data_IF_784022705215
#
_entry.id   IF_784022705215
#
_cell.length_a   1.000
_cell.length_b   1.000
_cell.length_c   1.000
_cell.angle_alpha   90.00
_cell.angle_beta   90.00
_cell.angle_gamma   90.00
#
_symmetry.space_group_name_H-M   'P 1'
#
loop_
_entity.id
_entity.type
_entity.pdbx_description
1 polymer ?
#
# COMPACT_ATOMS: atom_id res chain seq x y z
N UNK A 1 18.92 2.86 1.39
CA UNK A 1 17.73 3.28 2.47
C UNK A 1 16.82 3.25 1.26
N UNK A 2 15.65 2.18 1.10
CA UNK A 2 14.19 2.17 0.44
C UNK A 2 13.39 2.34 1.34
N UNK A 3 12.46 3.47 1.13
CA UNK A 3 10.83 3.20 1.76
C UNK A 3 10.22 1.98 1.05
N UNK A 4 9.45 1.13 2.13
CA UNK A 4 8.55 0.52 1.43
C UNK A 4 7.64 0.23 2.21
N UNK A 5 6.23 0.54 1.82
CA UNK A 5 4.92 0.34 2.60
C UNK A 5 4.97 -1.44 2.97
N UNK A 6 4.58 -1.30 4.57
CA UNK A 6 4.51 -2.86 5.17
C UNK A 6 3.43 -3.19 4.57
N UNK A 7 1.98 -2.84 4.59
CA UNK A 7 1.24 -3.57 3.98
C UNK A 7 1.09 -2.88 2.49
N UNK A 8 0.14 -3.49 1.67
CA UNK A 8 0.13 -3.11 0.11
C UNK A 8 -1.67 -1.79 0.23
N UNK A 9 -0.69 -0.67 -0.38
CA UNK A 9 -1.68 0.41 -0.47
C UNK A 9 -2.09 0.66 -1.58
N UNK A 10 -3.06 1.57 -2.28
CA UNK A 10 -3.59 2.08 -3.41
C UNK A 10 -2.74 3.37 -3.62
N UNK A 11 -1.75 3.47 -4.07
CA UNK A 11 -1.89 5.10 -4.09
C UNK A 11 -1.15 5.47 -6.18
N UNK A 12 -2.46 7.04 -5.72
CA UNK A 12 -2.39 7.13 -6.73
C UNK A 12 -1.09 8.53 -7.49
N UNK A 13 -1.30 8.95 -8.83
CA UNK A 13 0.07 10.10 -8.95
C UNK A 13 -0.30 11.05 -7.96
N UNK A 14 0.56 12.11 -7.49
CA UNK A 14 -0.36 13.29 -6.85
C UNK A 14 -0.76 13.45 -6.00
N UNK A 15 -1.04 12.07 -4.72
CA UNK A 15 -2.09 11.60 -3.87
C UNK A 15 -0.70 12.29 -2.23
N UNK A 16 -1.48 13.29 -2.01
CA UNK A 16 -0.24 13.80 -0.74
C UNK A 16 -0.37 12.47 0.33
N UNK A 17 -0.22 12.76 0.98
CA UNK A 17 0.78 11.74 2.29
C UNK A 17 1.75 12.27 3.16
N UNK A 18 1.57 11.82 4.64
CA UNK A 18 2.06 12.26 5.76
C UNK A 18 3.19 11.85 7.10
N UNK A 19 4.23 12.02 6.92
CA UNK A 19 4.91 11.22 7.28
C UNK A 19 4.64 11.50 8.94
N UNK A 20 4.58 10.10 9.15
CA UNK A 20 4.12 10.31 11.43
C UNK A 20 5.63 9.00 11.88
N UNK A 21 6.01 9.74 12.87
CA UNK A 21 6.13 9.09 14.15
C UNK A 21 5.38 9.16 15.51
N UNK A 22 4.27 7.84 15.56
CA UNK A 22 2.92 7.82 16.36
C UNK A 22 2.06 9.60 15.99
N UNK A 23 2.26 10.30 16.80
CA UNK A 23 1.84 11.58 17.28
C UNK A 23 2.19 12.52 16.25
N UNK A 24 3.78 12.46 16.31
CA UNK A 24 4.46 13.74 14.99
C UNK A 24 4.38 13.67 14.03
N UNK A 25 4.21 14.72 13.28
CA UNK A 25 4.59 14.87 12.02
C UNK A 25 5.58 15.22 11.47
N UNK A 26 6.29 14.60 10.92
CA UNK A 26 7.72 14.63 9.86
C UNK A 26 7.44 15.88 8.96
N UNK A 27 6.81 15.82 8.21
CA UNK A 27 6.41 16.53 6.73
C UNK A 27 5.34 15.49 6.06
N UNK A 28 4.59 16.25 5.07
CA UNK A 28 3.93 16.15 4.07
C UNK A 28 4.01 16.25 3.06
N UNK A 29 4.37 15.06 2.43
CA UNK A 29 4.66 15.36 0.19
C UNK A 29 3.77 15.12 -0.28
N UNK A 30 3.82 14.99 -0.98
CA UNK A 30 2.88 14.28 -2.48
C UNK A 30 3.76 13.23 -3.08
N UNK A 31 3.04 12.37 -3.55
CA UNK A 31 3.29 11.16 -4.49
C UNK A 31 4.17 11.18 -5.65
N UNK A 32 5.05 11.01 -5.89
CA UNK A 32 5.96 10.83 -7.31
C UNK A 32 5.04 9.88 -8.29
N UNK A 33 5.49 10.82 -9.86
CA UNK A 33 4.31 9.64 -10.61
C UNK A 33 5.06 8.40 -10.64
N UNK A 34 5.98 7.56 -10.35
CA UNK A 34 6.82 6.77 -10.84
C UNK A 34 6.81 5.91 -9.52
N UNK A 35 5.61 5.73 -8.83
CA UNK A 35 5.39 4.41 -7.92
C UNK A 35 5.91 2.83 -8.91
N UNK A 36 7.14 2.31 -8.42
CA UNK A 36 7.29 1.24 -9.15
C UNK A 36 6.34 0.38 -9.03
N UNK A 37 6.08 0.22 -10.25
CA UNK A 37 4.72 -1.49 -10.14
C UNK A 37 5.30 -2.17 -9.64
N UNK A 38 3.77 -2.91 -8.68
CA UNK A 38 4.02 -3.98 -7.78
C UNK A 38 4.51 -5.52 -9.02
N UNK A 39 5.79 -5.86 -9.16
CA UNK A 39 6.20 -7.11 -10.14
C UNK A 39 4.53 -7.72 -9.87
N UNK A 40 4.69 -8.56 -11.47
CA UNK A 40 3.45 -9.55 -11.41
C UNK A 40 3.03 -10.53 -10.38
N UNK A 41 4.19 -10.96 -9.62
CA UNK A 41 4.04 -12.09 -8.66
C UNK A 41 3.58 -11.56 -6.86
N UNK A 42 4.02 -9.74 -6.81
CA UNK A 42 3.33 -9.12 -6.04
C UNK A 42 2.35 -8.85 -6.02
N UNK A 43 1.45 -8.70 -7.02
CA UNK A 43 0.26 -8.38 -7.86
C UNK A 43 -0.70 -9.78 -7.55
N UNK A 44 -0.37 -11.12 -7.72
CA UNK A 44 -0.99 -12.07 -7.83
C UNK A 44 -0.72 -12.65 -6.16
N UNK A 45 -0.33 -12.16 -5.44
CA UNK A 45 0.07 -12.45 -4.10
C UNK A 45 -1.60 -11.62 -3.50
N UNK A 46 -1.44 -10.29 -3.85
CA UNK A 46 -2.59 -9.47 -3.34
C UNK A 46 -3.85 -10.03 -3.89
N UNK A 47 -3.66 -10.25 -4.81
CA UNK A 47 -4.98 -10.88 -5.13
C UNK A 47 -5.98 -12.29 -4.59
N UNK A 48 -4.43 -13.43 -4.56
CA UNK A 48 -5.07 -14.49 -3.74
C UNK A 48 -5.78 -13.86 -2.19
N UNK A 49 -4.92 -13.30 -1.63
CA UNK A 49 -4.95 -13.39 0.28
C UNK A 49 -6.37 -12.16 0.02
N UNK A 50 -6.74 -11.33 -1.25
CA UNK A 50 -8.17 -10.80 -1.01
C UNK A 50 -9.44 -11.70 -1.34
N UNK A 51 -8.86 -12.91 -2.28
CA UNK A 51 -9.71 -13.89 -2.23
C UNK A 51 -9.95 -14.67 -0.99
N UNK A 52 -9.23 -14.94 -0.59
CA UNK A 52 -9.17 -15.48 0.68
C UNK A 52 -9.73 -15.08 1.86
N UNK A 53 -9.39 -13.24 2.04
CA UNK A 53 -10.67 -13.12 3.08
C UNK A 53 -11.67 -12.66 2.77
N UNK A 54 -12.15 -12.72 1.39
CA UNK A 54 -13.42 -12.59 1.18
C UNK A 54 -13.98 -14.27 1.72
N UNK A 55 -13.52 -15.34 0.92
CA UNK A 55 -14.30 -16.61 1.46
C UNK A 55 -14.44 -16.65 2.86
N UNK A 56 -13.38 -16.48 4.02
CA UNK A 56 -13.40 -16.48 5.15
C UNK A 56 -14.80 -15.40 5.66
N UNK A 57 -14.77 -14.02 5.56
CA UNK A 57 -15.33 -13.74 5.76
C UNK A 57 -17.20 -13.77 4.99
N UNK A 58 -17.37 -15.06 4.11
CA UNK A 58 -18.46 -15.36 4.19
C UNK A 58 -19.11 -16.89 4.43
N UNK A 59 -17.85 -17.66 4.98
CA UNK A 59 -17.68 -18.67 6.12
C UNK A 59 -18.53 -18.47 7.45
N UNK A 60 -18.43 -16.90 7.98
CA UNK A 60 -18.90 -16.74 9.81
C UNK A 60 -20.14 -16.06 9.26
#
# INVERSE_FOLDING_TARGET
LVMKFIKPMVIESGQRFTLRDGMATFGTECSPRSILTLNDLEREIREQRTKEGKRKAAEV
#
